data_IF_876359309263
#
_entry.id   IF_876359309263
#
_cell.length_a   1.000
_cell.length_b   1.000
_cell.length_c   1.000
_cell.angle_alpha   90.00
_cell.angle_beta   90.00
_cell.angle_gamma   90.00
#
_symmetry.space_group_name_H-M   'P 1'
#
loop_
_entity.id
_entity.type
_entity.pdbx_description
1 polymer ?
#
# COMPACT_ATOMS: atom_id res chain seq x y z
N UNK A 1 10.86 18.31 6.71
CA UNK A 1 11.27 17.62 6.12
C UNK A 1 12.22 16.44 6.66
N UNK A 2 11.30 15.17 7.34
CA UNK A 2 12.27 13.87 7.83
C UNK A 2 11.18 12.70 7.63
N UNK A 3 10.42 13.07 6.94
CA UNK A 3 9.42 11.51 6.45
C UNK A 3 10.25 10.88 5.58
N UNK A 4 11.52 11.02 4.89
CA UNK A 4 11.92 9.92 3.66
C UNK A 4 12.78 8.61 3.96
N UNK A 5 13.04 8.18 5.20
CA UNK A 5 14.16 7.16 5.27
C UNK A 5 13.21 6.26 6.23
N UNK A 6 11.80 6.02 6.66
CA UNK A 6 11.36 4.90 6.98
C UNK A 6 10.44 4.49 6.59
N UNK A 7 10.11 4.70 5.06
CA UNK A 7 8.89 4.35 4.55
C UNK A 7 9.63 3.57 3.19
N UNK A 8 9.54 1.97 3.43
CA UNK A 8 10.39 1.57 2.30
C UNK A 8 8.68 0.85 1.89
N UNK A 9 8.91 1.57 0.17
CA UNK A 9 7.71 1.10 -0.71
C UNK A 9 8.39 -0.29 -1.66
N UNK A 10 7.63 -0.98 -1.96
CA UNK A 10 7.96 -1.95 -2.64
C UNK A 10 6.45 -2.04 -3.93
N UNK A 11 6.96 -1.53 -5.23
CA UNK A 11 5.99 -1.31 -6.37
C UNK A 11 6.40 -2.72 -6.97
N UNK A 12 5.72 -3.91 -7.23
CA UNK A 12 5.91 -4.66 -7.94
C UNK A 12 5.27 -4.92 -9.47
N UNK A 13 4.30 -4.12 -9.69
CA UNK A 13 3.58 -4.39 -11.34
C UNK A 13 4.68 -2.77 -12.08
N UNK A 14 4.71 -3.36 -12.89
CA UNK A 14 5.83 -2.21 -13.70
C UNK A 14 4.88 -2.06 -15.07
N UNK A 15 3.73 -2.57 -15.04
CA UNK A 15 2.69 -1.92 -16.09
C UNK A 15 1.39 -1.27 -15.46
N UNK A 16 0.94 -0.20 -16.84
CA UNK A 16 -0.36 0.47 -16.12
C UNK A 16 -1.30 -0.67 -16.40
N UNK A 17 -2.07 -1.48 -15.99
CA UNK A 17 -3.27 -2.36 -16.37
C UNK A 17 -4.27 -1.60 -15.59
N UNK A 18 -5.56 -2.00 -16.85
CA UNK A 18 -6.93 -1.48 -15.26
C UNK A 18 -7.12 -2.67 -14.76
N UNK A 19 -7.63 -2.02 -13.18
CA UNK A 19 -8.02 -3.19 -12.35
C UNK A 19 -9.28 -2.73 -11.99
N UNK A 20 -9.97 -3.38 -11.49
CA UNK A 20 -11.53 -3.33 -11.66
C UNK A 20 -11.56 -2.69 -9.98
N UNK A 21 -10.83 -3.44 -9.03
CA UNK A 21 -10.83 -3.41 -7.81
C UNK A 21 -9.39 -3.95 -7.32
N UNK A 22 -9.14 -3.05 -5.79
CA UNK A 22 -7.93 -2.93 -5.35
C UNK A 22 -8.17 -3.20 -3.80
N UNK A 23 -7.92 -3.87 -3.53
CA UNK A 23 -8.16 -4.42 -1.70
C UNK A 23 -6.71 -3.54 -1.29
N UNK A 24 -7.04 -2.98 -0.53
CA UNK A 24 -5.98 -2.12 0.26
C UNK A 24 -5.80 -2.69 1.74
N UNK A 25 -4.94 -3.54 2.51
CA UNK A 25 -5.37 -3.33 4.02
C UNK A 25 -4.09 -3.25 4.75
N UNK A 26 -4.40 -3.18 5.94
CA UNK A 26 -3.48 -2.33 7.14
C UNK A 26 -2.89 -3.15 8.17
N UNK A 27 -1.85 -4.39 8.16
CA UNK A 27 -1.32 -5.06 9.57
C UNK A 27 -0.53 -4.48 10.52
N UNK A 28 -0.83 -4.58 11.74
CA UNK A 28 0.08 -4.23 12.22
C UNK A 28 1.14 -5.45 13.37
N UNK A 29 2.14 -5.42 13.26
CA UNK A 29 3.54 -6.63 13.32
C UNK A 29 4.37 -5.68 14.40
N UNK A 30 4.77 -6.88 15.21
CA UNK A 30 5.91 -6.57 15.85
C UNK A 30 7.53 -6.93 16.22
N UNK A 31 8.21 -6.38 15.67
CA UNK A 31 9.53 -6.70 15.39
C UNK A 31 10.40 -6.24 16.53
N UNK A 32 11.30 -7.42 16.79
CA UNK A 32 11.84 -7.25 18.71
C UNK A 32 10.63 -6.10 19.22
N UNK A 33 11.06 -5.02 19.69
CA UNK A 33 10.36 -4.31 20.91
C UNK A 33 9.25 -3.01 19.97
N UNK A 34 9.76 -3.23 18.84
CA UNK A 34 8.99 -2.02 17.95
C UNK A 34 8.09 -2.43 16.84
N UNK A 35 6.83 -1.58 16.84
CA UNK A 35 5.63 -1.94 15.94
C UNK A 35 5.79 -1.57 14.66
N UNK A 36 5.45 -1.99 13.92
CA UNK A 36 5.43 -1.40 12.30
C UNK A 36 4.12 -1.54 11.91
N UNK A 37 3.36 -1.01 10.73
CA UNK A 37 2.59 -1.06 9.94
C UNK A 37 2.94 -1.10 8.48
N UNK A 38 2.52 -2.76 8.14
CA UNK A 38 2.32 -3.22 6.88
C UNK A 38 0.71 -2.38 5.99
N UNK A 39 1.15 -1.93 4.40
CA UNK A 39 0.45 -1.88 3.97
C UNK A 39 0.42 -2.58 2.54
N UNK A 40 -0.42 -3.23 2.69
CA UNK A 40 -0.27 -4.61 1.50
C UNK A 40 -1.88 -3.90 0.49
N UNK A 41 -1.41 -4.02 -0.95
CA UNK A 41 -2.10 -3.08 -1.88
C UNK A 41 -2.50 -4.89 -3.06
N UNK A 42 -3.25 -5.06 -3.30
CA UNK A 42 -3.50 -6.04 -3.73
C UNK A 42 -5.22 -6.37 -5.13
N UNK A 43 -4.78 -7.11 -6.75
CA UNK A 43 -5.57 -6.99 -7.53
C UNK A 43 -6.46 -8.28 -6.83
N UNK A 44 -8.31 -7.99 -6.48
CA UNK A 44 -9.28 -8.68 -6.08
C UNK A 44 -9.57 -9.53 -7.05
N UNK A 45 -8.90 -9.44 -8.82
CA UNK A 45 -9.79 -10.71 -9.95
C UNK A 45 -8.38 -11.29 -10.31
N UNK A 46 -7.07 -10.86 -9.70
CA UNK A 46 -5.56 -11.89 -10.23
C UNK A 46 -5.18 -11.75 -8.77
N UNK A 47 -5.65 -11.73 -7.90
CA UNK A 47 -4.97 -12.10 -6.28
C UNK A 47 -3.22 -11.52 -6.68
N UNK A 48 -2.75 -10.59 -7.62
CA UNK A 48 -1.70 -9.97 -7.59
C UNK A 48 -0.90 -9.14 -6.30
N UNK A 49 -0.22 -9.32 -5.96
CA UNK A 49 0.47 -8.04 -5.31
C UNK A 49 0.98 -7.03 -5.85
N UNK A 50 0.47 -5.69 -5.80
CA UNK A 50 0.42 -5.01 -6.27
C UNK A 50 2.23 -3.58 -5.60
N UNK A 51 1.70 -3.91 -4.31
CA UNK A 51 2.61 -3.06 -3.55
C UNK A 51 2.97 -3.40 -2.55
N UNK A 52 3.98 -3.36 -1.37
CA UNK A 52 3.38 -3.26 -0.04
C UNK A 52 4.55 -1.96 0.41
N UNK A 53 3.64 -1.46 1.39
CA UNK A 53 4.41 -0.52 2.01
C UNK A 53 4.82 -0.61 3.65
N UNK A 54 5.98 -0.52 4.30
CA UNK A 54 6.34 -0.43 5.28
C UNK A 54 6.59 0.63 6.01
N UNK A 55 6.01 0.71 7.67
CA UNK A 55 5.62 2.32 8.36
C UNK A 55 5.93 2.10 9.81
N UNK A 56 7.12 3.02 10.47
CA UNK A 56 6.83 2.79 11.54
C UNK A 56 6.12 3.37 12.81
N UNK A 57 5.18 4.50 11.62
CA UNK A 57 3.98 5.30 12.14
C UNK A 57 2.99 4.81 11.36
N UNK A 58 2.06 5.18 11.95
CA UNK A 58 0.50 5.51 10.81
C UNK A 58 0.20 6.37 10.89
N UNK A 59 0.51 7.32 9.27
CA UNK A 59 0.34 8.17 9.30
C UNK A 59 -0.55 8.31 8.09
N UNK A 60 -1.78 9.22 7.84
CA UNK A 60 -2.93 9.01 6.63
C UNK A 60 -2.35 9.40 4.86
N UNK A 61 -1.15 10.45 5.42
CA UNK A 61 -0.54 10.98 4.29
C UNK A 61 0.18 10.51 3.38
N UNK A 62 1.12 8.99 4.23
CA UNK A 62 1.86 7.84 3.58
C UNK A 62 0.78 6.76 3.01
N UNK A 63 -0.01 6.97 3.77
CA UNK A 63 -1.72 5.66 2.64
C UNK A 63 -2.10 6.28 1.72
N UNK A 64 -2.18 7.57 1.51
CA UNK A 64 -2.96 8.45 0.67
C UNK A 64 -1.83 8.48 -0.32
N UNK A 65 -0.68 8.44 -0.04
CA UNK A 65 0.74 8.43 -1.33
C UNK A 65 0.89 7.46 -1.82
N UNK A 66 0.64 6.07 -1.17
CA UNK A 66 0.63 4.68 -1.61
C UNK A 66 -0.17 4.34 -2.56
N UNK A 67 -1.66 4.71 -1.83
CA UNK A 67 -3.05 4.55 -2.62
C UNK A 67 -2.98 5.16 -3.85
N UNK A 68 -2.09 6.81 -4.15
CA UNK A 68 -2.55 7.46 -5.44
C UNK A 68 -1.07 6.15 -6.09
N UNK A 69 -0.02 6.30 -5.68
CA UNK A 69 1.04 5.28 -7.03
C UNK A 69 0.06 4.12 -7.64
N UNK A 70 -0.82 3.85 -7.46
CA UNK A 70 -1.58 2.60 -8.16
C UNK A 70 -2.40 2.78 -9.31
N UNK A 71 -2.32 4.80 -9.47
CA UNK A 71 -3.29 5.31 -10.22
C UNK A 71 -4.76 4.45 -10.51
N UNK A 72 -5.49 4.46 -9.59
CA UNK A 72 -7.09 4.04 -9.07
C UNK A 72 -7.95 4.46 -10.08
N UNK A 73 -8.16 3.70 -10.90
CA UNK A 73 -9.69 3.40 -11.52
C UNK A 73 -10.21 2.36 -10.83
N UNK A 74 -10.24 2.94 -9.59
CA UNK A 74 -11.44 2.13 -8.47
C UNK A 74 -12.98 2.96 -8.56
N UNK A 75 -13.59 2.39 -9.28
CA UNK A 75 -14.90 2.01 -9.46
C UNK A 75 -15.83 1.32 -7.61
N UNK A 76 -15.82 2.01 -7.01
CA UNK A 76 -16.53 1.68 -5.77
C UNK A 76 -18.02 1.78 -6.72
N UNK A 77 -18.34 0.06 -6.78
CA UNK A 77 -19.89 0.35 -7.01
C UNK A 77 -20.44 -0.07 -5.18
N UNK A 78 -21.14 1.55 -5.84
CA UNK A 78 -22.50 1.88 -4.15
C UNK A 78 -24.12 0.97 -5.62
#
# INVERSE_FOLDING_TARGET
MFHRLLHKYFKFTNSRKYRRCIAIDETKIKIGDEWHYIWAAMDVETWEILGVMVTKWRTSIDVIRFVRGFHLIVRISH
#
